data_IF_181548518124
#
_entry.id   IF_181548518124
#
_cell.length_a   1.000
_cell.length_b   1.000
_cell.length_c   1.000
_cell.angle_alpha   90.00
_cell.angle_beta   90.00
_cell.angle_gamma   90.00
#
_symmetry.space_group_name_H-M   'P 1'
#
loop_
_entity.id
_entity.type
_entity.pdbx_description
1 polymer ?
#
# COMPACT_ATOMS: atom_id res chain seq x y z
N UNK A 1 17.35 -25.88 -1.37
CA UNK A 1 18.16 -24.88 -2.12
C UNK A 1 19.19 -24.90 -1.68
N UNK A 2 20.45 -24.45 -2.55
CA UNK A 2 21.98 -24.30 -2.00
C UNK A 2 22.30 -22.24 -1.90
N UNK A 3 22.30 -21.68 -1.10
CA UNK A 3 22.88 -20.53 -1.35
C UNK A 3 24.06 -20.15 -0.41
N UNK A 4 25.38 -19.51 -1.72
CA UNK A 4 26.50 -19.15 -1.34
C UNK A 4 26.48 -18.28 -0.21
N UNK A 5 27.05 -18.54 1.00
CA UNK A 5 27.07 -18.28 2.36
C UNK A 5 28.35 -16.70 2.05
N UNK A 6 29.56 -16.88 1.55
CA UNK A 6 30.13 -15.77 1.44
C UNK A 6 29.77 -14.93 0.48
N UNK A 7 29.16 -15.28 -1.10
CA UNK A 7 28.70 -14.27 -1.52
C UNK A 7 27.24 -13.48 -1.14
N UNK A 8 26.51 -13.88 -0.63
CA UNK A 8 25.62 -13.76 0.40
C UNK A 8 25.81 -12.15 1.36
N UNK A 9 26.91 -12.96 2.35
CA UNK A 9 27.37 -11.64 3.38
C UNK A 9 28.07 -10.75 2.77
N UNK A 10 28.68 -11.04 1.70
CA UNK A 10 29.35 -9.45 0.44
C UNK A 10 28.17 -9.23 0.31
N UNK A 11 26.94 -9.59 -0.24
CA UNK A 11 25.78 -8.46 -0.83
C UNK A 11 25.40 -7.98 0.86
N UNK A 12 25.39 -8.13 1.53
CA UNK A 12 24.56 -7.95 2.61
C UNK A 12 25.19 -6.39 3.06
N UNK A 13 26.73 -6.90 3.26
CA UNK A 13 27.81 -5.79 3.88
C UNK A 13 27.92 -4.34 2.42
N UNK A 14 27.73 -4.91 1.23
CA UNK A 14 27.92 -4.09 0.62
C UNK A 14 25.99 -3.72 0.78
N UNK A 15 25.16 -4.10 0.92
CA UNK A 15 23.86 -3.29 1.35
C UNK A 15 23.63 -2.44 2.03
N UNK A 16 24.52 -2.48 3.13
CA UNK A 16 24.62 -1.70 4.36
C UNK A 16 24.68 -0.35 4.84
N UNK A 17 25.06 -0.15 3.66
CA UNK A 17 25.24 1.81 3.27
C UNK A 17 24.12 2.53 2.39
N UNK A 18 22.78 1.69 1.89
CA UNK A 18 22.41 2.07 1.64
C UNK A 18 20.72 2.04 2.82
N UNK A 19 19.99 3.25 3.30
CA UNK A 19 19.01 3.37 4.39
C UNK A 19 17.42 2.57 3.76
N UNK A 20 17.75 2.13 2.38
CA UNK A 20 16.55 1.81 1.76
C UNK A 20 16.60 0.53 2.35
N UNK A 21 15.05 0.36 2.13
CA UNK A 21 14.46 -1.07 2.77
C UNK A 21 14.32 -2.05 1.61
N UNK A 22 15.17 -3.22 1.36
CA UNK A 22 15.16 -3.85 0.60
C UNK A 22 13.72 -4.47 -0.16
N UNK A 23 12.45 -4.35 0.74
CA UNK A 23 11.42 -4.66 -0.20
C UNK A 23 10.41 -2.69 0.02
N UNK A 24 9.49 -2.67 -1.20
CA UNK A 24 8.62 -1.29 -0.91
C UNK A 24 7.55 -1.96 -1.07
N UNK A 25 6.32 -0.72 -1.19
CA UNK A 25 5.36 -0.77 -1.75
C UNK A 25 4.67 0.10 -1.85
N UNK A 26 3.60 0.43 -2.16
CA UNK A 26 2.84 1.76 -2.68
C UNK A 26 1.49 1.77 -1.78
N UNK A 27 0.94 3.13 -1.62
CA UNK A 27 -0.50 2.78 -1.41
C UNK A 27 -1.30 3.50 -2.55
N UNK A 28 -2.68 3.58 -2.01
CA UNK A 28 -3.35 3.97 -3.46
C UNK A 28 -3.55 5.13 -3.35
N UNK A 29 -4.05 5.52 -4.80
CA UNK A 29 -5.06 7.11 -4.43
C UNK A 29 -6.50 6.76 -3.79
N UNK A 30 -6.75 8.24 -3.09
CA UNK A 30 -8.71 7.34 -2.95
C UNK A 30 -9.03 8.72 -3.74
N UNK A 31 -10.24 8.00 -4.69
CA UNK A 31 -11.35 8.38 -5.69
C UNK A 31 -12.65 8.49 -4.81
N UNK A 32 -12.80 9.90 -5.05
CA UNK A 32 -14.24 10.48 -5.01
C UNK A 32 -14.94 11.28 -5.84
N UNK A 33 -16.29 11.14 -5.96
CA UNK A 33 -17.35 11.70 -6.61
C UNK A 33 -18.28 12.72 -6.38
N UNK A 34 -18.72 13.50 -6.89
CA UNK A 34 -19.75 14.40 -6.97
C UNK A 34 -20.98 14.28 -7.57
N UNK A 35 -22.15 13.88 -6.53
CA UNK A 35 -23.06 13.29 -7.48
C UNK A 35 -24.03 14.56 -7.59
N UNK A 36 -24.90 14.13 -8.63
CA UNK A 36 -26.25 15.39 -8.68
C UNK A 36 -27.12 14.55 -7.82
N UNK A 37 -28.76 15.36 -8.05
CA UNK A 37 -29.53 15.25 -7.43
C UNK A 37 -30.37 13.56 -7.61
N UNK A 38 -29.76 13.06 -8.79
CA UNK A 38 -30.21 11.90 -9.34
C UNK A 38 -29.31 10.86 -9.26
N UNK A 39 -28.31 11.44 -8.52
CA UNK A 39 -27.01 10.07 -8.08
C UNK A 39 -26.23 10.16 -9.06
N UNK A 40 -25.91 10.82 -10.26
CA UNK A 40 -25.34 10.35 -11.74
C UNK A 40 -24.04 10.98 -11.38
N UNK A 41 -22.98 10.43 -11.18
CA UNK A 41 -21.66 11.40 -11.37
C UNK A 41 -20.98 12.58 -12.09
N UNK A 42 -20.73 14.00 -11.30
CA UNK A 42 -20.90 14.97 -12.27
C UNK A 42 -19.14 14.94 -12.39
N UNK A 43 -18.64 14.70 -11.57
CA UNK A 43 -17.17 15.37 -11.28
C UNK A 43 -16.60 13.93 -10.47
N UNK A 44 -15.17 13.70 -10.89
CA UNK A 44 -14.31 12.85 -9.81
C UNK A 44 -12.92 13.32 -9.44
N UNK A 45 -12.70 13.29 -8.38
CA UNK A 45 -11.49 13.67 -7.52
C UNK A 45 -10.76 12.71 -7.27
N UNK A 46 -9.37 12.73 -7.34
CA UNK A 46 -8.21 12.36 -6.66
C UNK A 46 -7.62 12.90 -5.72
N UNK A 47 -7.42 12.21 -4.44
CA UNK A 47 -6.30 12.22 -3.79
C UNK A 47 -5.53 11.48 -2.90
N UNK A 48 -4.27 12.68 -2.81
CA UNK A 48 -3.26 11.01 -2.57
C UNK A 48 -2.79 10.93 -0.89
N UNK A 49 -3.26 9.98 -0.39
CA UNK A 49 -3.10 9.61 1.47
C UNK A 49 -1.96 9.83 1.57
N UNK A 50 -1.51 10.24 2.66
CA UNK A 50 0.42 10.79 3.31
C UNK A 50 0.93 9.78 4.08
N UNK A 51 -0.32 8.79 4.36
CA UNK A 51 0.66 7.14 4.76
C UNK A 51 -0.54 6.34 5.28
N UNK A 52 0.15 4.81 4.80
CA UNK A 52 0.02 3.75 4.46
C UNK A 52 -0.71 3.64 6.21
N UNK A 53 -0.39 3.84 6.96
CA UNK A 53 -1.26 2.75 8.21
C UNK A 53 -2.45 3.45 8.21
N UNK A 54 -3.60 4.86 8.24
CA UNK A 54 -4.00 5.52 7.79
C UNK A 54 -4.89 4.53 6.22
N UNK A 55 -4.57 4.63 5.68
CA UNK A 55 -5.28 3.91 4.39
C UNK A 55 -5.70 2.34 4.43
N UNK A 56 -4.98 1.44 5.41
CA UNK A 56 -4.80 0.34 6.04
C UNK A 56 -6.19 0.40 6.84
N UNK A 57 -6.46 1.60 7.49
CA UNK A 57 -7.23 1.26 8.26
C UNK A 57 -8.66 1.79 8.32
N UNK A 58 -8.59 2.98 7.31
CA UNK A 58 -10.22 3.17 6.70
C UNK A 58 -10.62 2.10 5.35
N UNK A 59 -9.59 0.93 5.20
CA UNK A 59 -10.08 -0.36 4.25
C UNK A 59 -10.36 -1.20 4.94
N UNK A 60 -9.59 -1.95 6.53
CA UNK A 60 -10.59 -2.56 7.55
C UNK A 60 -12.04 -2.07 7.62
N UNK A 61 -12.00 -0.41 8.01
CA UNK A 61 -13.22 -0.38 8.49
C UNK A 61 -14.42 -0.04 7.85
N UNK A 62 -14.04 0.62 6.20
CA UNK A 62 -15.04 0.47 4.94
C UNK A 62 -15.54 -0.48 4.01
N UNK A 63 -14.04 -0.99 4.29
CA UNK A 63 -13.89 -2.33 3.01
C UNK A 63 -14.17 -3.84 3.51
N UNK A 64 -14.27 -3.70 4.91
CA UNK A 64 -14.01 -5.64 5.48
C UNK A 64 -15.20 -5.99 5.08
N UNK A 65 -15.96 -6.91 4.17
CA UNK A 65 -17.26 -7.17 4.36
C UNK A 65 -16.84 -8.55 4.40
N UNK A 66 -16.10 -9.21 4.46
CA UNK A 66 -15.73 -10.52 4.91
C UNK A 66 -16.39 -10.97 6.33
N UNK A 67 -16.71 -12.21 7.06
CA UNK A 67 -16.87 -13.06 8.20
C UNK A 67 -15.56 -13.16 8.80
N UNK A 68 -15.17 -12.91 9.73
CA UNK A 68 -13.61 -13.56 10.14
C UNK A 68 -13.53 -15.23 10.35
N UNK A 69 -14.54 -15.45 10.28
CA UNK A 69 -14.50 -17.06 9.73
C UNK A 69 -15.15 -17.43 8.68
N UNK A 70 -15.10 -18.09 7.36
CA UNK A 70 -15.95 -18.03 6.27
C UNK A 70 -16.24 -19.20 6.00
#
# INVERSE_FOLDING_TARGET
VKVDINLHKQILDRNSQFKSAPYSGFINPKISADLDENGNATNIHISYPDNFLEQMMEYGNEYSFLPEEN
#
